data_IF_329621999803
#
_entry.id   IF_329621999803
#
_cell.length_a   1.000
_cell.length_b   1.000
_cell.length_c   1.000
_cell.angle_alpha   90.00
_cell.angle_beta   90.00
_cell.angle_gamma   90.00
#
_symmetry.space_group_name_H-M   'P 1'
#
loop_
_entity.id
_entity.type
_entity.pdbx_description
1 polymer ?
#
# COMPACT_ATOMS: atom_id res chain seq x y z
N UNK A 1 -9.29 -12.04 19.84
CA UNK A 1 -9.43 -11.46 18.44
C UNK A 1 -8.34 -12.33 17.67
N UNK A 2 -9.00 -12.46 16.26
CA UNK A 2 -8.53 -14.03 15.59
C UNK A 2 -7.39 -12.98 14.63
N UNK A 3 -6.00 -13.35 14.36
CA UNK A 3 -5.16 -13.36 13.97
C UNK A 3 -5.23 -12.91 12.42
N UNK A 4 -6.29 -13.93 11.95
CA UNK A 4 -7.15 -13.62 10.67
C UNK A 4 -6.93 -12.64 10.21
N UNK A 5 -8.45 -11.92 10.86
CA UNK A 5 -9.26 -10.51 10.67
C UNK A 5 -8.15 -9.52 10.79
N UNK A 6 -7.07 -9.41 11.60
CA UNK A 6 -6.31 -8.46 12.12
C UNK A 6 -5.12 -8.13 10.89
N UNK A 7 -5.02 -9.67 9.74
CA UNK A 7 -3.87 -9.06 8.61
C UNK A 7 -4.80 -8.43 7.51
N UNK A 8 -6.14 -8.87 7.28
CA UNK A 8 -7.25 -8.64 6.30
C UNK A 8 -7.49 -7.27 6.61
N UNK A 9 -7.42 -6.72 7.69
CA UNK A 9 -7.42 -5.29 8.24
C UNK A 9 -6.40 -4.49 7.57
N UNK A 10 -4.95 -5.15 7.82
CA UNK A 10 -4.19 -4.52 7.68
C UNK A 10 -3.75 -4.71 6.35
N UNK A 11 -3.95 -5.68 5.49
CA UNK A 11 -3.88 -6.11 3.97
C UNK A 11 -4.92 -4.58 3.93
N UNK A 12 -6.27 -4.25 3.70
CA UNK A 12 -6.71 -3.87 3.10
C UNK A 12 -6.28 -2.64 3.45
N UNK A 13 -6.11 -1.63 4.63
CA UNK A 13 -5.05 -0.76 4.82
C UNK A 13 -4.10 -0.36 3.51
N UNK A 14 -3.20 -1.62 3.71
CA UNK A 14 -2.13 -1.36 2.63
C UNK A 14 -2.52 -0.87 1.30
N UNK A 15 -3.78 -1.54 0.91
CA UNK A 15 -4.27 -1.19 -0.76
C UNK A 15 -4.88 -0.18 -0.46
N UNK A 16 -5.64 0.30 0.31
CA UNK A 16 -5.95 1.81 0.39
C UNK A 16 -4.91 2.85 0.11
N UNK A 17 -3.95 2.51 0.89
CA UNK A 17 -2.99 3.57 0.59
C UNK A 17 -1.95 3.56 -0.81
N UNK A 18 -1.72 2.60 -1.42
CA UNK A 18 -1.31 1.92 -2.63
C UNK A 18 -2.41 3.00 -3.89
N UNK A 19 -3.41 2.53 -3.76
CA UNK A 19 -5.24 3.49 -4.16
C UNK A 19 -4.93 4.89 -4.25
N UNK A 20 -4.22 5.37 -2.75
CA UNK A 20 -4.24 7.02 -2.85
C UNK A 20 -2.95 7.60 -3.34
N UNK A 21 -1.66 6.87 -3.30
CA UNK A 21 -0.38 7.05 -3.69
C UNK A 21 -0.82 6.83 -5.44
N UNK A 22 -1.42 5.98 -5.98
CA UNK A 22 -1.35 5.86 -7.17
C UNK A 22 -2.03 7.27 -7.84
N UNK A 23 -3.48 7.46 -7.24
CA UNK A 23 -3.92 8.89 -8.06
C UNK A 23 -3.99 9.99 -7.73
N UNK A 24 -2.38 10.12 -6.44
CA UNK A 24 -1.97 11.27 -6.69
C UNK A 24 -0.86 11.39 -7.37
N UNK A 25 -0.33 10.29 -7.50
CA UNK A 25 1.01 10.14 -8.61
C UNK A 25 0.06 10.58 -10.41
N UNK A 26 -0.98 10.04 -10.38
CA UNK A 26 -1.82 10.38 -11.52
C UNK A 26 -2.31 11.65 -11.75
N UNK A 27 -2.59 12.38 -10.89
CA UNK A 27 -3.15 14.12 -10.80
C UNK A 27 -1.43 14.91 -10.93
N UNK A 28 -1.09 14.11 -10.18
CA UNK A 28 0.43 14.99 -9.96
C UNK A 28 1.88 14.17 -9.87
N UNK A 29 2.44 14.33 -11.44
CA UNK A 29 3.74 13.19 -11.76
C UNK A 29 4.97 13.99 -11.17
N UNK A 30 4.85 14.20 -9.60
CA UNK A 30 6.30 14.51 -9.27
C UNK A 30 7.32 13.38 -8.90
N UNK A 31 8.33 14.09 -8.22
CA UNK A 31 9.34 12.96 -8.07
C UNK A 31 8.82 12.47 -6.65
N UNK A 32 8.43 13.36 -5.64
CA UNK A 32 7.79 13.05 -4.52
C UNK A 32 6.79 11.85 -4.74
N UNK A 33 5.56 12.34 -5.81
CA UNK A 33 4.97 11.07 -5.44
C UNK A 33 4.63 10.18 -6.52
N UNK A 34 5.95 10.02 -6.94
CA UNK A 34 6.67 8.92 -7.60
C UNK A 34 7.16 7.92 -6.86
N UNK A 35 8.17 8.44 -5.99
CA UNK A 35 8.37 7.89 -4.66
C UNK A 35 7.37 7.12 -4.06
N UNK A 36 6.28 8.12 -3.73
CA UNK A 36 5.42 7.63 -2.43
C UNK A 36 4.58 6.31 -2.92
N UNK A 37 4.53 6.77 -4.28
CA UNK A 37 3.62 5.60 -4.90
C UNK A 37 4.46 4.20 -4.88
N UNK A 38 6.03 4.27 -5.22
CA UNK A 38 6.97 3.25 -5.19
C UNK A 38 6.69 2.61 -3.83
N UNK A 39 6.95 3.31 -2.72
CA UNK A 39 6.76 2.75 -1.24
C UNK A 39 5.41 2.15 -1.10
N UNK A 40 4.67 2.75 -1.12
CA UNK A 40 3.06 2.19 -0.83
C UNK A 40 3.08 0.63 -1.50
N UNK A 41 3.64 0.44 -3.10
CA UNK A 41 3.82 -0.58 -3.75
C UNK A 41 4.85 -1.62 -3.16
N UNK A 42 5.64 -1.42 -2.92
CA UNK A 42 7.18 -2.34 -2.12
C UNK A 42 6.41 -2.52 -0.39
N UNK A 43 5.76 -1.65 0.47
CA UNK A 43 5.21 -2.13 1.29
C UNK A 43 3.66 -3.08 1.50
N UNK A 44 3.09 -2.90 0.50
CA UNK A 44 2.00 -4.34 0.47
C UNK A 44 2.95 -5.20 -0.21
N UNK A 45 3.79 -5.15 -1.17
CA UNK A 45 4.48 -6.62 -1.62
C UNK A 45 5.35 -7.10 -0.78
N UNK A 46 6.27 -6.37 0.52
CA UNK A 46 6.29 -7.22 1.83
C UNK A 46 5.42 -8.19 2.82
N UNK A 47 4.33 -7.37 2.84
CA UNK A 47 3.34 -7.75 3.24
C UNK A 47 2.69 -9.18 2.92
N UNK A 48 2.66 -9.25 1.49
CA UNK A 48 1.67 -10.47 0.86
C UNK A 48 2.46 -11.21 1.14
N UNK A 49 4.47 -11.36 1.00
CA UNK A 49 5.55 -12.10 0.46
C UNK A 49 6.19 -12.23 2.30
N UNK A 50 5.71 -11.71 2.52
CA UNK A 50 6.35 -12.55 4.53
C UNK A 50 5.38 -13.53 5.39
N UNK A 51 4.42 -13.66 4.01
CA UNK A 51 2.99 -14.71 4.76
C UNK A 51 2.27 -13.64 5.94
N UNK A 52 0.85 -13.40 5.46
CA UNK A 52 0.09 -13.41 6.77
C UNK A 52 0.14 -14.78 7.86
#
# INVERSE_FOLDING_TARGET
>A
MNYQILAEIELNRKISLLQKAAENYALNRTLENSMALARAKAALCAFVMEGV
#
